data_IF_594300387276
#
_entry.id   IF_594300387276
#
_cell.length_a   1.000
_cell.length_b   1.000
_cell.length_c   1.000
_cell.angle_alpha   90.00
_cell.angle_beta   90.00
_cell.angle_gamma   90.00
#
_symmetry.space_group_name_H-M   'P 1'
#
loop_
_entity.id
_entity.type
_entity.pdbx_description
1 polymer ?
#
# COMPACT_ATOMS: atom_id res chain seq x y z
N UNK A 1 2.12 26.99 -13.44
CA UNK A 1 1.34 25.84 -14.12
C UNK A 1 -0.40 25.52 -14.06
N UNK A 2 -1.21 26.29 -14.93
CA UNK A 2 -1.95 26.04 -14.90
C UNK A 2 -2.80 25.25 -15.35
N UNK A 3 -2.03 24.34 -16.15
CA UNK A 3 -2.77 23.94 -17.12
C UNK A 3 -2.82 21.90 -16.46
N UNK A 4 -2.73 21.66 -15.41
CA UNK A 4 -2.98 19.92 -14.81
C UNK A 4 -4.27 20.42 -13.97
N UNK A 5 -4.73 21.16 -13.22
CA UNK A 5 -6.12 21.75 -12.69
C UNK A 5 -7.37 21.44 -13.08
N UNK A 6 -7.77 21.66 -14.72
CA UNK A 6 -8.88 21.11 -15.29
C UNK A 6 -8.60 19.88 -16.11
N UNK A 7 -7.90 19.01 -16.54
CA UNK A 7 -7.93 17.58 -16.09
C UNK A 7 -7.47 16.73 -15.42
N UNK A 8 -7.31 17.08 -14.17
CA UNK A 8 -7.29 16.50 -12.98
C UNK A 8 -8.92 16.80 -12.87
N UNK A 9 -9.31 17.84 -12.75
CA UNK A 9 -10.96 18.32 -12.50
C UNK A 9 -12.00 17.32 -13.16
N UNK A 10 -11.82 16.99 -14.29
CA UNK A 10 -12.22 16.41 -15.15
C UNK A 10 -12.29 14.88 -15.47
N UNK A 11 -11.01 14.11 -14.58
CA UNK A 11 -11.01 13.27 -14.75
C UNK A 11 -12.17 12.19 -14.06
N UNK A 12 -12.51 11.17 -14.60
CA UNK A 12 -13.42 10.12 -14.15
C UNK A 12 -13.10 8.92 -13.68
N UNK A 13 -11.52 8.30 -13.97
CA UNK A 13 -11.15 7.08 -13.23
C UNK A 13 -9.72 7.54 -13.21
N UNK A 14 -8.83 6.51 -12.52
CA UNK A 14 -7.48 6.65 -12.22
C UNK A 14 -6.58 6.72 -13.64
N UNK A 15 -6.38 6.28 -14.59
CA UNK A 15 -5.72 5.87 -15.64
C UNK A 15 -5.86 7.66 -16.05
N UNK A 16 -6.85 8.59 -16.58
CA UNK A 16 -7.08 9.86 -16.41
C UNK A 16 -6.21 10.91 -15.89
N UNK A 17 -6.47 10.70 -15.02
CA UNK A 17 -5.67 11.17 -13.83
C UNK A 17 -4.07 11.23 -13.54
N UNK A 18 -3.84 9.70 -13.73
CA UNK A 18 -2.47 9.30 -14.44
C UNK A 18 -1.54 9.54 -15.74
N UNK A 19 -2.24 9.75 -16.70
CA UNK A 19 -1.85 10.19 -17.77
C UNK A 19 -1.80 11.46 -17.89
N UNK A 20 -3.05 12.21 -17.42
CA UNK A 20 -2.84 13.85 -16.80
C UNK A 20 -1.70 14.29 -16.38
N UNK A 21 -0.94 13.88 -14.98
CA UNK A 21 0.15 13.83 -14.38
C UNK A 21 1.56 13.45 -15.36
N UNK A 22 1.10 12.61 -16.03
CA UNK A 22 2.41 11.84 -16.86
C UNK A 22 2.81 13.09 -17.85
N UNK A 23 1.94 13.15 -18.34
CA UNK A 23 1.90 14.41 -19.94
C UNK A 23 2.38 15.80 -19.30
N UNK A 24 1.99 16.19 -18.03
CA UNK A 24 2.31 17.11 -17.50
C UNK A 24 4.00 17.45 -17.05
N UNK A 25 3.92 16.07 -16.53
CA UNK A 25 5.87 16.02 -15.96
C UNK A 25 6.90 15.52 -16.45
N UNK A 26 6.42 15.03 -18.15
CA UNK A 26 7.34 14.96 -18.88
C UNK A 26 7.40 15.67 -19.81
N UNK A 27 6.56 17.16 -19.97
CA UNK A 27 6.08 17.92 -20.64
C UNK A 27 7.58 19.40 -20.46
N UNK A 28 8.33 18.73 -18.91
CA UNK A 28 8.69 19.82 -18.01
C UNK A 28 10.12 19.75 -18.40
N UNK A 29 11.24 20.68 -18.21
CA UNK A 29 12.74 20.92 -18.52
C UNK A 29 13.14 19.99 -18.33
N UNK A 30 14.05 19.86 -19.05
CA UNK A 30 15.74 18.69 -18.26
C UNK A 30 14.58 17.24 -18.06
N UNK A 31 13.00 17.14 -17.91
CA UNK A 31 12.68 15.77 -17.43
C UNK A 31 13.22 14.91 -18.97
N UNK A 32 13.56 13.77 -18.67
CA UNK A 32 13.56 12.40 -20.03
C UNK A 32 12.15 11.33 -20.42
N UNK A 33 11.79 11.11 -18.99
CA UNK A 33 10.45 10.60 -18.68
C UNK A 33 9.87 10.61 -17.20
N UNK A 34 8.69 10.51 -17.18
CA UNK A 34 8.52 10.47 -15.65
C UNK A 34 7.66 9.14 -15.59
N UNK A 35 7.30 8.37 -14.29
CA UNK A 35 6.32 7.64 -13.97
C UNK A 35 5.95 7.48 -12.69
N UNK A 36 4.81 7.18 -12.48
CA UNK A 36 3.77 6.84 -11.80
C UNK A 36 3.32 5.45 -11.27
N UNK A 37 3.92 5.49 -9.29
CA UNK A 37 3.20 4.30 -9.10
C UNK A 37 1.91 4.66 -8.27
N UNK A 38 1.17 3.64 -8.07
CA UNK A 38 -0.07 3.63 -7.12
C UNK A 38 0.52 2.42 -6.17
N UNK A 39 -0.13 2.24 -4.96
CA UNK A 39 0.48 1.36 -3.80
C UNK A 39 -1.17 0.51 -4.44
N UNK A 40 -0.92 -1.52 -4.45
CA UNK A 40 -2.40 -2.59 -4.43
C UNK A 40 -1.30 -3.24 -3.44
N UNK A 41 -3.02 -3.57 -2.99
CA UNK A 41 -2.66 -4.87 -2.05
C UNK A 41 -1.94 -4.87 -0.67
N UNK A 42 -2.52 -3.42 0.01
CA UNK A 42 -1.97 -2.87 1.21
C UNK A 42 -1.09 -2.21 1.11
N UNK A 43 -0.42 -2.37 0.22
CA UNK A 43 1.52 -1.29 -0.12
C UNK A 43 1.90 -2.87 -0.08
N UNK A 44 1.96 -4.08 -0.49
CA UNK A 44 2.93 -5.10 -1.35
C UNK A 44 3.59 -5.27 -2.81
N UNK A 45 3.01 -4.55 -3.69
CA UNK A 45 3.01 -4.48 -4.86
C UNK A 45 3.01 -2.66 -4.94
N UNK A 46 3.61 -2.09 -5.92
CA UNK A 46 3.24 -0.66 -6.65
C UNK A 46 3.08 -1.36 -7.94
N UNK A 47 2.05 -1.19 -8.76
CA UNK A 47 1.28 -0.93 -9.60
C UNK A 47 2.21 0.70 -10.57
N UNK A 48 3.08 0.41 -11.51
CA UNK A 48 3.72 1.71 -12.46
C UNK A 48 3.19 1.66 -13.58
N UNK A 49 3.29 3.00 -13.65
CA UNK A 49 3.72 2.98 -15.02
C UNK A 49 4.08 4.51 -15.99
N UNK A 50 5.27 3.99 -16.98
CA UNK A 50 5.99 5.36 -17.75
C UNK A 50 5.13 6.12 -18.37
N UNK A 51 5.90 7.11 -18.45
CA UNK A 51 5.24 8.49 -19.46
C UNK A 51 5.31 7.82 -21.17
N UNK A 52 6.22 6.75 -21.10
CA UNK A 52 6.89 6.38 -22.63
C UNK A 52 5.72 5.25 -23.08
N UNK A 53 5.15 4.64 -22.24
CA UNK A 53 4.10 3.76 -22.00
C UNK A 53 2.38 4.26 -22.06
N UNK A 54 2.59 5.31 -21.42
CA UNK A 54 1.33 6.34 -21.70
C UNK A 54 0.92 7.18 -22.72
N UNK A 55 1.73 7.07 -23.90
CA UNK A 55 1.94 7.93 -24.85
C UNK A 55 1.11 7.44 -26.28
N UNK A 56 -0.41 7.26 -26.41
CA UNK A 56 -1.17 6.91 -27.91
C UNK A 56 -2.12 5.53 -27.89
N UNK A 57 -2.30 5.00 -26.72
CA UNK A 57 -3.34 4.41 -26.05
C UNK A 57 -4.31 4.23 -25.81
N UNK A 58 -5.72 3.73 -25.40
CA UNK A 58 -6.82 4.17 -24.22
C UNK A 58 -6.75 3.10 -23.33
N UNK A 59 -5.79 2.32 -23.33
CA UNK A 59 -5.01 1.54 -21.83
C UNK A 59 -3.86 2.33 -21.47
N UNK A 60 -3.68 1.99 -20.61
CA UNK A 60 -2.66 2.28 -19.79
C UNK A 60 -1.62 0.94 -19.55
N UNK A 61 -0.48 0.42 -20.24
CA UNK A 61 0.16 -0.38 -19.77
C UNK A 61 0.29 -0.28 -18.32
N UNK A 62 0.18 -1.11 -17.13
CA UNK A 62 -0.02 -0.92 -15.98
C UNK A 62 1.45 -2.25 -15.98
N UNK A 63 2.22 -1.71 -15.38
CA UNK A 63 3.67 -2.86 -14.90
C UNK A 63 3.76 -2.90 -13.07
N UNK A 64 3.98 -4.11 -12.49
CA UNK A 64 4.31 -4.33 -11.24
C UNK A 64 5.46 -3.89 -11.00
N UNK A 65 6.68 -3.30 -9.61
CA UNK A 65 7.45 -3.28 -9.11
C UNK A 65 6.93 -4.33 -8.04
N UNK A 66 7.90 -4.36 -7.19
CA UNK A 66 7.55 -5.53 -6.16
C UNK A 66 7.92 -4.81 -4.71
N UNK A 67 7.49 -4.70 -4.12
CA UNK A 67 7.37 -3.34 -2.68
C UNK A 67 8.78 -3.59 -2.17
N UNK A 68 9.52 -4.79 -2.74
CA UNK A 68 10.63 -5.11 -1.40
C UNK A 68 11.97 -4.81 -2.91
N UNK A 69 11.42 -4.67 -3.73
CA UNK A 69 12.82 -3.71 -5.07
C UNK A 69 13.48 -2.44 -4.48
N UNK A 70 14.83 -2.70 -4.25
CA UNK A 70 15.75 -1.47 -4.00
C UNK A 70 15.68 -0.92 -5.26
N UNK A 71 14.66 -0.01 -5.06
CA UNK A 71 13.93 1.60 -5.56
C UNK A 71 13.63 2.29 -5.45
N UNK A 72 14.45 3.64 -5.86
CA UNK A 72 13.44 5.06 -5.08
C UNK A 72 12.13 4.75 -4.81
N UNK A 73 11.60 4.44 -5.48
CA UNK A 73 9.32 3.91 -5.60
C UNK A 73 9.36 3.56 -3.98
N UNK A 74 10.00 2.31 -3.67
CA UNK A 74 9.56 1.95 -2.41
C UNK A 74 10.07 2.23 -1.61
N UNK A 75 11.04 3.03 -1.35
CA UNK A 75 11.63 3.92 0.22
C UNK A 75 10.68 4.80 -0.11
N UNK A 76 10.56 5.83 -0.79
CA UNK A 76 9.31 7.19 -1.14
C UNK A 76 7.74 6.71 -0.14
N UNK A 77 7.48 5.37 -0.40
CA UNK A 77 6.47 4.72 -0.29
C UNK A 77 6.12 4.36 1.11
N UNK A 78 7.39 4.13 1.52
CA UNK A 78 7.41 3.34 2.71
C UNK A 78 7.81 4.81 3.61
N UNK A 79 8.84 5.51 3.42
CA UNK A 79 9.12 6.43 4.09
C UNK A 79 8.28 7.58 4.73
N UNK A 80 7.66 7.87 3.09
CA UNK A 80 7.11 9.14 3.05
C UNK A 80 7.82 10.33 2.62
N UNK A 81 9.70 9.74 2.94
CA UNK A 81 10.55 11.28 2.42
C UNK A 81 10.77 10.91 0.90
N UNK A 82 11.10 12.18 0.48
CA UNK A 82 11.48 12.39 -0.78
C UNK A 82 12.93 11.70 -1.15
N UNK A 83 13.00 11.10 -2.05
CA UNK A 83 14.26 10.60 -2.19
C UNK A 83 14.89 11.42 -3.71
N UNK A 84 16.11 12.30 -4.16
CA UNK A 84 16.32 12.32 -5.51
C UNK A 84 17.99 12.54 -5.00
N UNK A 85 18.44 12.84 -6.20
CA UNK A 85 20.18 12.87 -6.56
C UNK A 85 20.47 12.47 -7.75
N UNK A 86 22.10 12.85 -8.41
CA UNK A 86 22.34 12.48 -9.09
C UNK A 86 22.40 10.92 -9.39
N UNK A 87 23.04 10.50 -10.48
CA UNK A 87 23.23 8.72 -10.55
C UNK A 87 24.45 8.26 -9.64
N UNK A 88 25.18 9.54 -9.17
CA UNK A 88 26.24 9.31 -9.07
C UNK A 88 26.24 9.43 -7.04
N UNK A 89 25.33 10.28 -6.69
CA UNK A 89 24.70 10.40 -4.74
C UNK A 89 24.49 8.97 -4.42
N UNK A 90 23.78 8.27 -5.01
CA UNK A 90 23.30 7.06 -4.21
C UNK A 90 24.11 6.05 -3.52
N UNK A 91 25.02 6.30 -3.78
CA UNK A 91 26.37 5.49 -2.82
C UNK A 91 26.41 3.94 -2.83
N UNK A 92 25.86 3.73 -3.46
CA UNK A 92 25.62 1.82 -3.76
C UNK A 92 24.15 1.68 -4.04
N UNK A 93 23.41 2.60 -3.33
CA UNK A 93 21.65 2.41 -3.00
C UNK A 93 21.35 1.94 -4.53
N UNK A 94 20.32 1.66 -4.76
CA UNK A 94 19.59 1.13 -5.95
C UNK A 94 20.26 0.81 -7.10
N UNK A 95 21.47 0.08 -7.13
CA UNK A 95 22.31 -0.29 -8.36
C UNK A 95 21.88 -0.98 -8.98
N UNK A 96 20.88 -1.66 -9.48
CA UNK A 96 20.24 -3.03 -10.22
C UNK A 96 19.40 -1.20 -10.76
N UNK A 97 18.79 -0.47 -10.23
CA UNK A 97 17.57 0.36 -10.63
C UNK A 97 18.70 1.65 -11.89
N UNK A 98 19.52 2.08 -10.89
CA UNK A 98 20.03 2.79 -11.58
C UNK A 98 21.08 2.43 -12.57
N UNK A 99 21.47 1.37 -12.95
CA UNK A 99 22.45 0.65 -14.58
C UNK A 99 21.45 0.60 -15.46
N UNK A 100 22.20 1.11 -16.15
CA UNK A 100 21.49 1.62 -17.72
C UNK A 100 20.83 3.34 -17.99
N UNK A 101 20.56 3.48 -16.70
CA UNK A 101 20.07 5.09 -16.64
C UNK A 101 20.37 5.57 -17.38
N UNK A 102 21.65 6.52 -17.37
CA UNK A 102 23.17 6.89 -18.10
C UNK A 102 22.97 6.51 -19.64
N UNK A 103 22.47 5.74 -19.88
CA UNK A 103 22.58 4.84 -21.70
C UNK A 103 21.32 5.60 -22.59
N UNK A 104 20.52 5.78 -21.34
CA UNK A 104 18.90 6.47 -21.56
C UNK A 104 19.17 8.15 -21.18
N UNK A 105 20.26 8.89 -21.36
CA UNK A 105 19.87 10.13 -21.00
C UNK A 105 19.95 10.46 -19.56
N UNK A 106 19.53 9.97 -19.07
CA UNK A 106 19.34 10.21 -17.58
C UNK A 106 20.52 10.48 -16.31
N UNK A 107 20.57 11.57 -15.94
CA UNK A 107 21.59 12.38 -14.92
C UNK A 107 21.29 12.21 -13.54
N UNK A 108 19.97 12.20 -13.34
CA UNK A 108 19.70 12.24 -12.50
C UNK A 108 18.10 12.08 -11.90
N UNK A 109 17.55 11.37 -10.79
CA UNK A 109 15.86 11.38 -10.20
C UNK A 109 15.81 11.72 -8.85
N UNK A 110 14.18 11.73 -9.49
CA UNK A 110 13.73 12.02 -8.09
C UNK A 110 12.34 11.25 -7.90
N UNK A 111 12.00 11.09 -6.84
CA UNK A 111 10.57 9.90 -6.56
C UNK A 111 10.17 11.03 -5.02
N UNK A 112 8.52 11.23 -5.31
CA UNK A 112 8.04 11.84 -4.23
C UNK A 112 7.42 10.94 -4.18
N UNK A 113 6.87 11.20 -2.60
CA UNK A 113 5.48 10.21 -2.34
C UNK A 113 4.17 10.96 -2.35
N UNK A 114 3.07 10.02 -3.30
CA UNK A 114 1.80 10.48 -2.85
C UNK A 114 1.06 10.32 -1.76
N UNK A 115 0.96 11.31 -1.23
CA UNK A 115 0.61 11.72 0.13
C UNK A 115 -0.85 11.36 0.51
N UNK A 116 -0.78 9.96 1.44
CA UNK A 116 -1.85 9.41 2.18
C UNK A 116 -2.63 9.70 3.31
N UNK A 117 -3.32 8.93 3.94
CA UNK A 117 -3.73 8.91 5.25
C UNK A 117 -3.26 8.24 6.00
N UNK A 118 -1.98 8.47 6.49
CA UNK A 118 -1.17 7.72 7.59
C UNK A 118 0.16 7.31 6.66
N UNK A 119 -0.12 6.78 5.45
CA UNK A 119 1.25 6.24 3.93
C UNK A 119 0.87 6.47 2.96
N UNK A 120 1.98 7.49 2.36
CA UNK A 120 1.84 7.14 0.80
C UNK A 120 0.91 6.07 0.24
N UNK A 121 0.00 6.74 -0.75
CA UNK A 121 -0.83 6.08 -1.65
C UNK A 121 0.09 5.73 -2.91
N UNK A 122 1.30 5.83 -2.98
CA UNK A 122 2.19 5.56 -4.03
C UNK A 122 3.69 6.93 -4.31
N UNK A 123 3.75 6.59 -5.27
CA UNK A 123 4.91 7.31 -5.67
C UNK A 123 5.20 8.08 -7.01
N UNK A 124 5.45 9.45 -7.53
CA UNK A 124 5.94 9.81 -8.13
C UNK A 124 7.39 9.84 -8.80
N UNK A 125 7.87 9.21 -9.74
CA UNK A 125 9.06 9.20 -9.97
C UNK A 125 9.69 10.15 -11.67
N UNK A 126 10.82 10.90 -11.47
CA UNK A 126 10.83 11.34 -12.54
C UNK A 126 12.45 11.36 -12.65
N UNK A 127 12.87 11.54 -13.97
CA UNK A 127 13.78 11.14 -14.20
C UNK A 127 14.65 12.41 -14.74
N UNK A 128 16.11 13.08 -14.77
CA UNK A 128 16.27 14.04 -15.70
C UNK A 128 17.27 13.89 -16.28
N UNK A 129 17.73 14.65 -17.00
CA UNK A 129 18.91 14.97 -18.26
C UNK A 129 20.09 15.36 -17.57
N UNK A 130 19.89 16.28 -16.24
CA UNK A 130 20.59 17.16 -15.62
C UNK A 130 20.37 17.39 -14.07
N UNK A 131 21.60 17.02 -13.47
CA UNK A 131 21.49 17.05 -12.08
C UNK A 131 21.16 18.39 -11.28
N UNK A 132 21.77 19.42 -12.23
CA UNK A 132 21.70 20.80 -11.87
C UNK A 132 20.12 21.57 -11.73
N UNK A 133 19.09 20.49 -11.98
CA UNK A 133 17.86 20.07 -12.27
C UNK A 133 16.57 19.92 -11.01
N UNK A 134 17.49 19.46 -9.98
CA UNK A 134 17.03 19.20 -8.86
C UNK A 134 17.17 20.21 -7.73
N UNK A 135 16.78 21.39 -7.93
CA UNK A 135 16.96 22.47 -6.96
C UNK A 135 15.80 22.32 -6.14
N UNK A 136 15.48 23.25 -5.09
CA UNK A 136 14.47 23.01 -3.97
C UNK A 136 13.53 23.60 -4.55
N UNK A 137 13.43 24.43 -5.26
CA UNK A 137 12.07 24.74 -6.19
C UNK A 137 11.34 23.96 -6.86
N UNK A 138 12.38 23.06 -7.59
CA UNK A 138 11.72 22.52 -8.67
C UNK A 138 11.10 20.46 -8.06
N UNK A 139 12.08 20.15 -6.26
CA UNK A 139 11.44 19.48 -5.96
C UNK A 139 10.55 19.90 -5.18
N UNK A 140 9.94 21.26 -4.72
CA UNK A 140 8.44 21.39 -4.41
C UNK A 140 7.43 21.64 -5.27
N UNK A 141 8.27 21.64 -6.65
CA UNK A 141 6.85 22.06 -8.26
C UNK A 141 6.65 20.25 -8.02
N UNK A 142 7.25 19.34 -8.49
CA UNK A 142 6.91 17.74 -8.23
C UNK A 142 6.22 17.82 -6.95
N UNK A 143 6.52 17.98 -5.85
CA UNK A 143 5.89 17.69 -4.55
C UNK A 143 4.45 18.10 -4.73
N UNK A 144 4.18 19.36 -5.41
CA UNK A 144 3.00 20.19 -5.40
C UNK A 144 1.67 19.02 -6.35
N UNK A 145 2.94 18.56 -7.26
CA UNK A 145 1.93 17.97 -8.79
C UNK A 145 1.56 16.43 -7.76
N UNK A 146 2.53 15.92 -6.90
CA UNK A 146 2.27 14.71 -6.53
C UNK A 146 0.86 14.62 -5.50
N UNK A 147 0.88 15.82 -4.74
CA UNK A 147 -0.02 16.33 -4.12
C UNK A 147 -1.51 16.13 -4.50
N UNK A 148 -1.63 17.15 -5.16
CA UNK A 148 -2.92 17.23 -6.73
C UNK A 148 -3.14 16.01 -7.09
N UNK A 149 -1.75 14.96 -7.37
CA UNK A 149 -2.24 13.67 -8.23
C UNK A 149 -3.36 12.70 -6.99
N UNK A 150 -2.76 12.65 -5.88
CA UNK A 150 -3.23 12.03 -5.01
C UNK A 150 -4.83 12.68 -4.68
N UNK A 151 -4.70 13.66 -4.18
CA UNK A 151 -5.60 14.28 -4.11
C UNK A 151 -7.34 14.10 -5.37
N UNK A 152 -6.80 13.73 -6.70
CA UNK A 152 -7.66 13.77 -7.81
C UNK A 152 -7.51 11.92 -7.55
N UNK A 153 -6.79 10.93 -7.48
CA UNK A 153 -6.76 9.54 -7.53
C UNK A 153 -8.01 9.49 -6.12
N UNK A 154 -7.96 9.77 -4.90
CA UNK A 154 -8.58 9.72 -3.54
C UNK A 154 -10.09 10.19 -4.33
N UNK A 155 -9.99 11.36 -5.18
CA UNK A 155 -11.88 11.59 -5.25
C UNK A 155 -12.51 10.83 -6.12
N UNK A 156 -11.79 10.11 -7.74
CA UNK A 156 -12.44 9.17 -8.25
C UNK A 156 -12.64 8.20 -7.72
N UNK A 157 -11.58 7.16 -6.93
CA UNK A 157 -11.95 5.83 -5.92
C UNK A 157 -12.89 6.39 -5.01
N UNK A 158 -13.30 7.84 -4.53
CA UNK A 158 -14.50 7.90 -3.93
C UNK A 158 -15.72 8.12 -4.85
N UNK A 159 -15.99 8.66 -5.69
CA UNK A 159 -16.74 8.57 -6.92
C UNK A 159 -17.52 7.57 -7.58
N UNK A 160 -16.04 6.59 -7.73
CA UNK A 160 -16.68 5.25 -8.15
C UNK A 160 -17.30 4.30 -6.89
N UNK A 161 -16.47 4.39 -6.00
CA UNK A 161 -17.21 3.67 -4.67
C UNK A 161 -18.77 4.38 -4.20
N UNK A 162 -18.98 5.62 -4.42
CA UNK A 162 -20.00 6.60 -4.89
C UNK A 162 -21.47 6.04 -5.51
N UNK A 163 -21.22 5.12 -6.73
CA UNK A 163 -21.93 4.80 -7.84
C UNK A 163 -21.73 3.52 -7.96
N UNK A 164 -20.93 2.96 -7.36
CA UNK A 164 -21.25 1.39 -6.55
C UNK A 164 -21.76 1.25 -5.47
N UNK A 165 -23.01 1.68 -5.24
CA UNK A 165 -23.92 1.14 -4.07
C UNK A 165 -24.41 -0.20 -4.24
N UNK A 166 -23.59 -0.76 -5.64
CA UNK A 166 -23.88 -2.44 -5.99
C UNK A 166 -22.75 -2.78 -6.21
N UNK A 167 -21.90 -1.75 -6.24
CA UNK A 167 -20.28 -2.90 -6.25
C UNK A 167 -19.71 -2.85 -4.46
N UNK A 168 -19.41 -4.06 -4.35
CA UNK A 168 -18.95 -4.53 -3.14
C UNK A 168 -17.40 -3.69 -3.18
N UNK A 169 -17.04 -3.15 -1.94
CA UNK A 169 -15.66 -2.70 -1.66
C UNK A 169 -14.85 -4.04 -2.24
N UNK A 170 -14.09 -3.84 -3.47
CA UNK A 170 -13.44 -4.06 -4.28
C UNK A 170 -12.30 -5.60 -3.24
N UNK A 171 -13.05 -6.56 -3.08
CA UNK A 171 -12.59 -8.15 -2.03
C UNK A 171 -11.30 -7.89 -3.49
N UNK A 172 -10.18 -8.47 -2.32
CA UNK A 172 -8.94 -8.42 -2.76
C UNK A 172 -9.07 -10.06 -3.53
N UNK A 173 -8.61 -9.83 -5.23
CA UNK A 173 -8.47 -11.02 -5.86
C UNK A 173 -8.15 -12.23 -5.22
N UNK A 174 -9.11 -13.13 -5.24
CA UNK A 174 -9.02 -14.53 -4.36
C UNK A 174 -7.91 -14.95 -5.26
N UNK A 175 -6.55 -15.30 -5.15
CA UNK A 175 -5.51 -15.91 -6.60
C UNK A 175 -6.09 -17.08 -6.70
N UNK A 176 -6.37 -18.13 -7.85
CA UNK A 176 -7.14 -18.94 -8.05
C UNK A 176 -5.75 -20.29 -7.36
N UNK A 177 -6.76 -21.10 -6.07
CA UNK A 177 -6.00 -22.09 -5.08
C UNK A 177 -5.24 -21.52 -3.82
N UNK A 178 -5.94 -20.02 -3.35
CA UNK A 178 -5.49 -19.42 -2.05
C UNK A 178 -6.41 -20.16 -1.25
N UNK A 179 -6.01 -20.13 -0.22
CA UNK A 179 -7.09 -20.60 1.41
C UNK A 179 -7.62 -19.70 1.69
N UNK A 180 -8.88 -18.96 2.14
CA UNK A 180 -9.38 -17.77 2.33
C UNK A 180 -10.36 -18.25 3.40
N UNK A 181 -10.34 -17.47 4.75
CA UNK A 181 -11.61 -16.92 5.54
C UNK A 181 -11.78 -15.64 6.00
N UNK A 182 -13.46 -15.62 6.45
CA UNK A 182 -13.38 -13.84 7.01
C UNK A 182 -14.77 -14.25 8.09
N UNK A 183 -14.82 -13.64 8.97
CA UNK A 183 -15.17 -13.29 10.02
C UNK A 183 -15.65 -11.71 10.25
N UNK A 184 -16.99 -11.82 11.16
CA UNK A 184 -17.41 -10.53 11.26
C UNK A 184 -16.80 -10.27 12.79
N UNK A 185 -16.41 -9.61 13.19
CA UNK A 185 -16.08 -9.24 15.19
C UNK A 185 -17.38 -7.57 15.30
N UNK A 186 -17.83 -8.43 16.32
CA UNK A 186 -18.30 -6.81 17.22
C UNK A 186 -17.46 -6.42 18.02
N UNK A 187 -18.29 -5.15 17.66
CA UNK A 187 -17.03 -3.63 18.79
C UNK A 187 -18.08 -4.64 20.46
N UNK A 188 -16.25 -5.55 20.63
CA UNK A 188 -16.30 -5.81 22.25
C UNK A 188 -15.85 -6.14 22.82
N UNK A 189 -15.32 -5.51 23.83
CA UNK A 189 -13.79 -7.04 24.34
C UNK A 189 -13.72 -8.19 24.53
N UNK A 190 -14.60 -9.48 24.02
CA UNK A 190 -14.51 -10.50 23.65
C UNK A 190 -14.06 -10.29 22.22
N UNK A 191 -13.80 -9.79 21.45
CA UNK A 191 -13.46 -10.20 19.79
C UNK A 191 -12.03 -10.14 19.58
N UNK A 192 -11.37 -9.84 20.48
CA UNK A 192 -9.86 -10.41 20.75
C UNK A 192 -9.73 -11.74 20.18
N UNK A 193 -10.38 -12.31 21.96
CA UNK A 193 -10.64 -13.43 22.14
C UNK A 193 -11.32 -14.66 21.02
N UNK A 194 -12.56 -13.57 20.13
CA UNK A 194 -13.07 -14.36 19.14
C UNK A 194 -12.32 -14.69 17.75
N UNK A 195 -11.79 -13.42 17.53
CA UNK A 195 -10.91 -13.05 16.30
C UNK A 195 -9.34 -14.63 16.22
N UNK A 196 -9.19 -14.73 17.93
CA UNK A 196 -7.93 -15.70 17.87
C UNK A 196 -8.28 -16.76 17.41
N UNK A 197 -9.63 -16.91 18.40
CA UNK A 197 -9.92 -18.61 18.29
C UNK A 197 -10.24 -19.00 16.52
N UNK A 198 -11.14 -17.84 15.78
CA UNK A 198 -11.20 -18.18 14.48
C UNK A 198 -9.94 -18.42 13.69
N UNK A 199 -8.66 -17.51 13.67
CA UNK A 199 -7.46 -17.56 13.21
C UNK A 199 -7.26 -19.27 13.50
N UNK A 200 -7.18 -19.37 14.21
CA UNK A 200 -6.35 -20.64 14.90
C UNK A 200 -7.01 -21.65 14.56
N UNK A 201 -8.33 -21.85 14.47
CA UNK A 201 -9.33 -23.06 13.78
C UNK A 201 -8.68 -23.45 12.40
N UNK A 202 -8.77 -22.19 11.39
CA UNK A 202 -8.41 -22.17 9.97
C UNK A 202 -6.87 -22.21 9.66
N UNK A 203 -5.71 -21.72 10.69
CA UNK A 203 -4.85 -22.03 10.51
C UNK A 203 -4.00 -23.35 10.32
N UNK A 204 -5.03 -23.97 11.77
CA UNK A 204 -4.67 -25.37 12.03
C UNK A 204 -5.51 -26.60 10.73
N UNK A 205 -6.61 -26.10 10.07
CA UNK A 205 -7.26 -26.94 8.99
C UNK A 205 -6.43 -27.04 7.53
N UNK A 206 -5.55 -25.54 7.56
CA UNK A 206 -4.75 -25.72 6.50
C UNK A 206 -3.03 -26.14 6.73
N UNK A 207 -3.23 -26.50 7.95
CA UNK A 207 -1.73 -27.11 8.33
C UNK A 207 -0.68 -26.12 8.26
N UNK A 208 -0.91 -24.88 9.07
CA UNK A 208 0.32 -24.02 8.94
C UNK A 208 0.73 -24.68 10.14
N UNK A 209 1.78 -24.45 10.58
CA UNK A 209 3.00 -24.64 11.39
C UNK A 209 2.50 -23.98 12.99
N UNK A 210 2.74 -24.66 13.67
CA UNK A 210 2.14 -23.99 14.95
C UNK A 210 2.83 -22.93 15.99
N UNK A 211 4.30 -22.76 15.19
CA UNK A 211 4.75 -21.47 15.61
C UNK A 211 4.48 -20.03 14.92
N UNK A 212 3.70 -20.46 13.56
CA UNK A 212 3.77 -19.39 12.76
C UNK A 212 2.32 -19.17 13.41
N UNK A 213 1.18 -19.90 13.41
CA UNK A 213 0.60 -19.85 13.92
C UNK A 213 0.17 -18.98 15.38
N UNK A 214 1.13 -19.15 16.21
CA UNK A 214 1.48 -18.57 17.56
C UNK A 214 1.72 -16.80 17.66
N UNK A 215 3.05 -17.24 16.73
CA UNK A 215 3.35 -15.25 15.66
C UNK A 215 1.93 -14.73 15.45
N UNK A 216 1.38 -15.49 14.29
CA UNK A 216 -0.05 -14.88 14.02
C UNK A 216 -1.23 -14.50 14.84
N UNK A 217 -1.31 -14.94 16.04
CA UNK A 217 -1.93 -14.75 16.85
C UNK A 217 -1.79 -13.51 17.60
N UNK A 218 -0.46 -13.44 17.87
CA UNK A 218 0.05 -12.81 18.60
C UNK A 218 -0.40 -11.12 17.48
N UNK A 219 0.62 -10.67 16.34
CA UNK A 219 -0.04 -9.98 15.56
C UNK A 219 -1.37 -9.55 15.48
N UNK A 220 -1.81 -10.69 15.43
CA UNK A 220 -4.04 -10.56 15.08
C UNK A 220 -4.47 -9.66 16.43
N UNK A 221 -3.67 -10.42 17.52
CA UNK A 221 -4.22 -9.75 19.03
C UNK A 221 -4.21 -7.86 18.60
N UNK A 222 -2.72 -7.35 18.48
CA UNK A 222 -2.34 -6.21 18.53
C UNK A 222 -3.46 -5.63 17.23
N UNK A 223 -3.61 -5.89 16.57
CA UNK A 223 -4.26 -5.42 15.19
C UNK A 223 -5.61 -5.08 15.93
N UNK A 224 -6.28 -6.44 16.52
CA UNK A 224 -8.13 -6.25 17.05
C UNK A 224 -8.05 -5.44 17.72
N UNK A 225 -6.90 -5.21 18.62
CA UNK A 225 -7.32 -4.26 19.98
C UNK A 225 -7.04 -2.74 19.20
N UNK A 226 -6.32 -2.53 18.50
CA UNK A 226 -6.32 -1.20 18.13
C UNK A 226 -7.51 -0.58 16.91
N UNK A 227 -8.26 -1.72 16.09
CA UNK A 227 -9.29 -1.37 15.19
C UNK A 227 -10.34 -1.67 16.18
N UNK A 228 -10.46 -2.57 17.16
CA UNK A 228 -12.03 -3.43 17.12
C UNK A 228 -12.56 -2.07 18.80
N UNK A 229 -11.68 -2.15 20.04
CA UNK A 229 -11.38 -1.64 20.95
C UNK A 229 -11.68 0.09 21.42
N UNK A 230 -10.63 0.61 20.27
CA UNK A 230 -10.53 2.03 19.68
C UNK A 230 -11.29 2.44 18.83
N UNK A 231 -11.92 1.96 17.54
CA UNK A 231 -13.01 2.53 16.64
C UNK A 231 -14.42 2.57 17.23
N UNK A 232 -14.52 1.42 17.64
CA UNK A 232 -15.99 1.23 18.68
C UNK A 232 -17.02 0.59 17.36
N UNK A 233 -16.37 0.24 16.39
CA UNK A 233 -17.18 -0.35 15.19
C UNK A 233 -16.90 -1.94 14.88
N UNK A 234 -18.18 -2.30 14.23
CA UNK A 234 -18.16 -3.88 13.71
C UNK A 234 -16.64 -3.66 12.83
N UNK A 235 -16.19 -4.65 12.62
CA UNK A 235 -15.15 -5.25 12.39
C UNK A 235 -14.96 -6.51 11.09
N UNK A 236 -14.62 -6.17 10.16
CA UNK A 236 -14.25 -7.65 9.11
C UNK A 236 -13.13 -8.12 9.28
N UNK A 237 -12.76 -9.18 9.33
CA UNK A 237 -11.03 -10.33 9.80
C UNK A 237 -11.25 -10.89 8.64
N UNK A 238 -10.12 -10.38 7.91
CA UNK A 238 -10.05 -11.67 6.88
C UNK A 238 -8.54 -12.83 6.88
N UNK A 239 -8.09 -13.30 6.39
CA UNK A 239 -7.41 -14.26 5.87
C UNK A 239 -6.99 -14.63 4.94
N UNK A 240 -5.73 -15.09 4.35
CA UNK A 240 -5.67 -15.47 2.82
C UNK A 240 -4.24 -16.52 3.43
N UNK A 241 -4.18 -17.60 3.00
CA UNK A 241 -2.98 -18.22 2.56
C UNK A 241 -2.42 -18.88 1.31
N UNK A 242 -1.72 -17.89 0.34
CA UNK A 242 -1.54 -18.09 -0.81
C UNK A 242 -0.04 -18.23 -1.06
N UNK A 243 0.32 -19.01 -1.88
CA UNK A 243 2.11 -19.61 -2.25
C UNK A 243 3.00 -19.20 -0.78
N UNK A 244 2.66 -19.71 -0.03
CA UNK A 244 3.12 -20.00 1.60
C UNK A 244 3.32 -18.59 2.14
N UNK A 245 2.36 -17.46 1.76
CA UNK A 245 2.38 -15.97 2.48
C UNK A 245 0.61 -15.93 3.22
N UNK A 246 0.88 -15.75 4.03
CA UNK A 246 -0.41 -15.71 5.37
C UNK A 246 -0.20 -14.33 5.36
N UNK A 247 -1.70 -14.36 4.88
CA UNK A 247 -2.13 -12.20 5.25
C UNK A 247 -3.27 -12.47 6.31
N UNK A 248 -2.96 -11.49 7.11
CA UNK A 248 -4.21 -11.47 7.80
C UNK A 248 -4.66 -9.45 7.79
N UNK A 249 -6.04 -9.42 7.56
CA UNK A 249 -6.60 -8.13 7.34
C UNK A 249 -7.77 -8.00 8.48
N UNK A 250 -7.73 -6.74 9.14
CA UNK A 250 -8.66 -6.21 10.04
C UNK A 250 -9.11 -5.10 8.89
N UNK A 251 -10.41 -5.38 8.56
CA UNK A 251 -11.28 -3.71 7.85
C UNK A 251 -12.45 -3.50 9.20
N UNK A 252 -12.11 -2.43 9.84
CA UNK A 252 -13.09 -1.63 10.84
C UNK A 252 -14.20 -1.16 9.59
N UNK A 253 -15.20 -1.50 9.47
CA UNK A 253 -16.50 -1.04 8.76
C UNK A 253 -17.23 0.13 8.83
N UNK A 254 -16.50 1.10 9.84
CA UNK A 254 -17.26 2.65 10.05
C UNK A 254 -18.82 2.08 10.20
N UNK A 255 -19.35 3.03 11.29
CA UNK A 255 -20.60 3.14 11.09
C UNK A 255 -21.44 3.57 10.19
N UNK A 256 -22.43 3.03 9.46
CA UNK A 256 -23.35 3.38 8.49
C UNK A 256 -23.86 3.91 9.53
N UNK A 257 -24.51 5.41 9.68
CA UNK A 257 -25.59 6.29 10.30
C UNK A 257 -25.43 6.32 11.71
N UNK A 258 -24.26 7.21 12.33
CA UNK A 258 -25.21 8.22 13.08
C UNK A 258 -23.93 9.63 13.09
N UNK A 259 -24.96 11.10 12.76
CA UNK A 259 -24.23 11.68 12.52
C UNK A 259 -23.83 11.93 14.36
N UNK A 260 -23.06 12.14 15.12
CA UNK A 260 -22.23 12.94 16.24
C UNK A 260 -22.63 13.83 15.85
N UNK A 261 -23.62 14.39 16.76
CA UNK A 261 -23.88 15.69 16.85
C UNK A 261 -23.05 16.89 17.13
N UNK A 262 -22.75 17.36 16.73
CA UNK A 262 -21.67 19.26 17.02
C UNK A 262 -21.02 19.47 18.35
N UNK A 263 -20.53 18.81 19.01
CA UNK A 263 -20.03 19.69 20.41
C UNK A 263 -19.16 19.13 21.68
N UNK A 264 -18.86 18.16 21.00
CA UNK A 264 -18.09 17.09 22.37
C UNK A 264 -16.26 16.67 22.04
N UNK A 265 -15.22 17.64 22.45
CA UNK A 265 -13.71 17.70 22.29
C UNK A 265 -13.38 16.05 21.72
N UNK A 266 -13.59 15.44 20.80
CA UNK A 266 -12.54 14.52 20.50
C UNK A 266 -11.50 14.15 21.55
N UNK A 267 -10.99 13.44 22.56
CA UNK A 267 -9.85 13.55 23.15
C UNK A 267 -8.70 12.32 22.27
N UNK A 268 -7.92 13.11 20.62
CA UNK A 268 -7.21 13.01 20.66
C UNK A 268 -6.98 13.89 19.38
N UNK A 269 -6.71 14.96 19.23
CA UNK A 269 -6.05 16.10 18.42
C UNK A 269 -4.37 15.68 18.21
N UNK A 270 -4.17 14.43 18.21
CA UNK A 270 -3.12 13.92 17.50
C UNK A 270 -3.28 13.07 16.01
N UNK A 271 -2.83 13.45 14.76
CA UNK A 271 -2.84 13.50 13.60
C UNK A 271 -2.55 11.63 13.31
N UNK A 272 -2.36 10.61 14.27
CA UNK A 272 -1.39 9.85 13.66
C UNK A 272 -2.48 8.60 14.29
N UNK A 273 -3.08 7.84 14.04
CA UNK A 273 -3.50 6.42 14.51
C UNK A 273 -2.34 5.34 14.94
N UNK A 274 -1.36 5.67 14.84
CA UNK A 274 -0.19 4.96 15.16
C UNK A 274 0.58 5.40 16.41
N UNK A 275 0.35 6.87 17.12
CA UNK A 275 0.89 7.27 17.99
C UNK A 275 0.51 7.36 19.09
N UNK A 276 -0.33 6.01 19.61
CA UNK A 276 -0.70 5.24 20.42
C UNK A 276 -0.45 4.01 20.52
N UNK A 277 0.29 3.51 21.87
CA UNK A 277 0.69 1.77 21.95
C UNK A 277 1.96 1.89 21.35
N UNK A 278 3.21 2.61 21.17
CA UNK A 278 4.24 1.94 20.78
C UNK A 278 5.06 0.65 21.56
N UNK A 279 4.24 -0.27 21.51
CA UNK A 279 5.09 -1.58 21.90
C UNK A 279 4.30 -2.26 20.85
N UNK A 280 2.83 -2.63 21.00
CA UNK A 280 1.95 -3.54 20.26
C UNK A 280 2.17 -3.73 18.63
N UNK A 281 2.59 -2.78 18.02
CA UNK A 281 3.31 -2.50 16.60
C UNK A 281 4.80 -2.83 16.59
N UNK A 282 5.28 -2.54 17.72
CA UNK A 282 7.09 -3.39 17.85
C UNK A 282 7.01 -5.01 18.00
N UNK A 283 5.96 -5.31 18.32
CA UNK A 283 5.70 -7.28 18.24
C UNK A 283 5.36 -7.30 17.05
N UNK A 284 4.65 -6.27 15.93
CA UNK A 284 4.33 -6.85 14.72
C UNK A 284 5.09 -6.73 13.73
N UNK A 285 5.83 -5.48 13.89
CA UNK A 285 7.20 -5.20 13.24
C UNK A 285 7.98 -6.40 13.63
N UNK A 286 8.33 -7.05 14.80
CA UNK A 286 9.39 -7.63 14.60
C UNK A 286 8.41 -9.33 15.11
N UNK A 287 7.51 -10.00 14.53
CA UNK A 287 7.15 -11.04 14.05
C UNK A 287 6.36 -11.13 12.52
N UNK A 288 5.89 -10.08 12.05
CA UNK A 288 5.44 -9.96 10.64
C UNK A 288 6.80 -9.91 9.91
N UNK A 289 6.55 -10.74 8.86
CA UNK A 289 7.49 -9.98 7.16
C UNK A 289 6.99 -8.89 7.00
N UNK A 290 5.69 -8.27 6.91
CA UNK A 290 5.30 -7.37 6.55
C UNK A 290 3.97 -6.65 6.83
N UNK A 291 3.74 -5.01 7.10
CA UNK A 291 2.41 -5.14 7.42
C UNK A 291 2.12 -3.29 7.74
N UNK A 292 0.81 -3.30 7.60
CA UNK A 292 0.69 -2.18 7.12
C UNK A 292 -1.28 -1.36 7.17
N UNK A 293 -1.28 0.15 7.13
CA UNK A 293 -2.67 0.47 7.28
C UNK A 293 -3.33 1.06 5.91
N UNK A 294 -4.59 1.24 5.57
CA UNK A 294 -5.16 2.26 4.59
C UNK A 294 -6.66 2.48 5.09
N UNK A 295 -6.90 3.60 4.74
CA UNK A 295 -7.88 4.01 5.08
C UNK A 295 -8.42 4.88 3.96
N UNK A 296 -9.70 3.92 3.93
CA UNK A 296 -10.99 4.64 2.55
C UNK A 296 -11.74 5.29 3.31
N UNK A 297 -12.93 5.87 2.55
CA UNK A 297 -13.98 6.31 3.28
C UNK A 297 -14.87 5.76 3.93
N UNK A 298 -14.75 4.50 3.78
CA UNK A 298 -16.12 3.55 4.71
C UNK A 298 -15.41 3.01 6.00
N UNK A 299 -13.92 3.01 6.00
CA UNK A 299 -13.01 2.65 7.06
C UNK A 299 -11.50 2.54 7.07
N UNK A 300 -10.91 1.65 8.15
CA UNK A 300 -9.89 1.59 8.01
C UNK A 300 -9.58 0.33 8.20
N UNK A 301 -8.32 -0.02 7.42
CA UNK A 301 -7.73 -1.32 7.20
C UNK A 301 -6.29 -1.51 7.71
N UNK A 302 -6.43 -2.41 8.73
CA UNK A 302 -4.91 -2.58 9.05
C UNK A 302 -4.58 -4.18 8.67
N UNK A 303 -3.30 -4.45 8.45
CA UNK A 303 -2.93 -6.20 8.20
C UNK A 303 -1.57 -6.37 8.39
N UNK A 304 -1.31 -7.79 8.56
CA UNK A 304 -0.16 -8.22 8.39
C UNK A 304 -0.15 -9.22 7.83
N UNK A 305 1.61 -9.74 7.14
CA UNK A 305 1.58 -10.81 6.66
C UNK A 305 2.89 -11.26 7.17
N UNK A 306 2.54 -12.99 6.93
CA UNK A 306 4.03 -13.93 7.67
C UNK A 306 4.45 -14.99 6.41
N UNK A 307 6.15 -15.13 6.40
CA UNK A 307 6.14 -15.84 4.95
C UNK A 307 6.26 -17.23 5.69
N UNK A 308 5.67 -18.52 5.66
CA UNK A 308 5.76 -19.53 6.00
C UNK A 308 7.03 -20.56 5.49
N UNK A 309 7.58 -20.83 6.04
CA UNK A 309 8.76 -21.70 5.45
C UNK A 309 8.41 -22.78 4.76
N UNK A 310 8.90 -22.88 3.54
CA UNK A 310 8.40 -24.12 2.82
C UNK A 310 8.48 -25.40 4.19
N UNK A 311 7.77 -26.35 4.06
CA UNK A 311 7.95 -27.46 4.81
C UNK A 311 8.77 -28.36 4.47
N UNK A 312 9.95 -28.94 4.66
CA UNK A 312 11.41 -29.88 3.97
C UNK A 312 10.35 -30.47 3.39
N UNK A 313 10.84 -30.71 1.91
CA UNK A 313 10.07 -32.09 1.15
C UNK A 313 10.59 -33.37 2.05
N UNK A 314 9.61 -34.23 2.25
CA UNK A 314 9.69 -35.50 2.42
C UNK A 314 10.73 -35.97 1.37
N UNK A 315 11.86 -36.32 1.60
CA UNK A 315 12.52 -36.93 1.26
C UNK A 315 11.62 -38.52 1.11
N UNK A 316 11.01 -38.28 -0.12
CA UNK A 316 10.68 -40.11 0.03
C UNK A 316 11.77 -40.97 -0.13
N UNK A 317 12.22 -41.77 0.92
CA UNK A 317 13.22 -42.91 0.87
C UNK A 317 12.23 -43.97 0.16
N UNK A 318 13.01 -44.50 -0.78
CA UNK A 318 11.99 -45.53 -1.17
C UNK A 318 12.50 -46.35 -0.09
N UNK A 319 11.62 -47.13 0.96
CA UNK A 319 11.76 -48.57 1.83
C UNK A 319 11.95 -49.69 0.41
N UNK A 320 13.18 -50.18 0.27
CA UNK A 320 13.63 -51.08 -0.09
C UNK A 320 13.81 -52.33 0.79
N UNK A 321 12.75 -53.23 1.06
CA UNK A 321 12.77 -54.45 1.85
C UNK A 321 11.14 -55.21 1.78
N UNK A 322 11.14 -56.50 1.08
CA UNK A 322 12.67 -57.81 0.99
C UNK A 322 11.44 -58.62 0.01
#
# INVERSE_FOLDING_TARGET
>A
MPMLDPFLRDAHDVDQVVRAVLAVVAGGPAVVRAALALSEGGGRRLRFVDSAAAVGQDDLDWSHIDAYDDVPLTTVVRTGEVVHGGLDDFGGRYASFLQGQGERGVAAVAALPLPGTGSPIGGLLVYLSDPAALDERRIATFRSIARRASDAVRRVRLASGRRGSDAVPQEPVVPEGALTTSVLLESSPRATGAARRFLREHLRAWAVDDEAVDDAQLCLSELVTNAVVHAGTASELRVVLDAGVLTVTVRDLGGLGKPTAAGEPHPSEDPDPLRVYGRGLQLVDALSTRWGSERDVTGTTVWFALELADAPATDGDPVAAG
#
